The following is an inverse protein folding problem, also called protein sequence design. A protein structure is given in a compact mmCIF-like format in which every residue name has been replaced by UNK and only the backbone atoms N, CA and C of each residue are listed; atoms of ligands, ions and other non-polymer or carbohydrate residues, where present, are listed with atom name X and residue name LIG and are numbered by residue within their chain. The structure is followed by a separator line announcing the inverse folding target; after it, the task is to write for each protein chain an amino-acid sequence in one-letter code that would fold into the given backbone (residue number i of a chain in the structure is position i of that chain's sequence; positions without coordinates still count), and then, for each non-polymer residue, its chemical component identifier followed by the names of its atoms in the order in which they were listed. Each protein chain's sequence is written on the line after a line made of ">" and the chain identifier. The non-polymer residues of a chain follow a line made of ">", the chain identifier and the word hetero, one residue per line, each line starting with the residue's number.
data_IF_397132628791
#
_entry.id   IF_397132628791
#
_cell.length_a   1.000
_cell.length_b   1.000
_cell.length_c   1.000
_cell.angle_alpha   90.00
_cell.angle_beta   90.00
_cell.angle_gamma   90.00
#
_symmetry.space_group_name_H-M   'P 1'
#
loop_
_entity.id
_entity.type
_entity.pdbx_description
1 polymer ?
#
# COMPACT_ATOMS: atom_id res chain seq x y z
N UNK A 1 -18.51 -13.85 4.61
CA UNK A 1 -17.58 -13.55 5.98
C UNK A 1 -15.94 -13.42 4.73
N UNK A 2 -15.67 -12.19 5.04
CA UNK A 2 -14.30 -11.76 3.78
C UNK A 2 -13.28 -12.32 4.29
N UNK A 3 -13.21 -13.68 3.27
CA UNK A 3 -11.76 -14.36 2.77
C UNK A 3 -11.26 -13.72 1.72
N UNK A 4 -10.66 -12.20 2.20
CA UNK A 4 -10.28 -11.48 1.23
C UNK A 4 -8.39 -11.67 0.99
N UNK A 5 -7.82 -12.69 2.07
CA UNK A 5 -6.51 -13.01 1.72
C UNK A 5 -6.32 -14.66 2.51
N UNK A 6 -5.58 -15.23 1.72
CA UNK A 6 -5.31 -16.53 1.83
C UNK A 6 -4.68 -16.68 3.29
N UNK A 7 -4.57 -17.42 3.99
CA UNK A 7 -3.64 -18.29 5.21
C UNK A 7 -1.99 -17.92 4.76
N UNK A 8 -1.58 -18.00 3.47
CA UNK A 8 -0.27 -17.42 3.29
C UNK A 8 -0.02 -16.06 3.72
N UNK A 9 -0.67 -15.58 2.96
CA UNK A 9 -0.81 -13.73 3.10
C UNK A 9 -0.73 -13.23 4.68
N UNK A 10 -1.96 -13.74 5.27
CA UNK A 10 -2.01 -13.91 6.44
C UNK A 10 -0.72 -14.28 7.65
N UNK A 11 0.50 -14.67 7.01
CA UNK A 11 1.34 -15.65 7.68
C UNK A 11 2.21 -14.08 7.30
N UNK A 12 2.33 -13.94 6.21
CA UNK A 12 3.40 -12.65 5.51
C UNK A 12 3.03 -11.31 6.14
N UNK A 13 1.59 -10.77 6.58
CA UNK A 13 1.64 -9.57 7.26
C UNK A 13 2.12 -10.07 8.74
N UNK A 14 1.94 -11.36 9.28
CA UNK A 14 2.52 -11.19 10.50
C UNK A 14 3.95 -11.47 11.05
N UNK A 15 4.01 -11.55 9.76
CA UNK A 15 6.10 -11.50 9.92
C UNK A 15 6.41 -9.82 9.50
N UNK A 16 5.58 -9.26 8.74
CA UNK A 16 5.86 -7.55 8.49
C UNK A 16 6.02 -7.86 7.04
N UNK A 17 5.53 -8.40 6.29
CA UNK A 17 6.27 -9.21 4.75
C UNK A 17 5.10 -8.54 4.08
N UNK A 18 4.73 -7.79 3.20
CA UNK A 18 3.63 -7.49 2.04
C UNK A 18 3.83 -8.51 1.00
N UNK A 19 2.26 -9.24 0.86
CA UNK A 19 2.16 -10.33 0.05
C UNK A 19 2.26 -9.44 -1.54
N UNK A 20 2.78 -10.39 -2.84
CA UNK A 20 3.51 -10.24 -3.93
C UNK A 20 2.47 -9.13 -5.00
N UNK A 21 0.94 -9.02 -4.99
CA UNK A 21 0.28 -8.55 -6.10
C UNK A 21 -0.53 -7.47 -4.75
N UNK A 22 0.44 -7.11 -3.73
CA UNK A 22 -0.04 -5.97 -2.81
C UNK A 22 0.59 -4.49 -2.61
N UNK A 23 0.59 -3.32 -2.13
CA UNK A 23 1.61 -2.58 -2.38
C UNK A 23 0.75 -1.29 -0.86
N UNK A 24 1.62 -0.71 -0.31
CA UNK A 24 1.19 0.27 0.78
C UNK A 24 1.07 1.56 -0.15
N UNK A 25 -0.37 1.59 0.13
CA UNK A 25 -1.06 3.66 -0.81
C UNK A 25 -0.89 4.47 0.55
N UNK A 26 -0.16 5.38 0.40
CA UNK A 26 -0.27 6.64 1.51
C UNK A 26 -1.46 7.57 1.29
N UNK A 27 -2.41 7.47 1.95
CA UNK A 27 -3.82 7.99 1.91
C UNK A 27 -3.43 9.58 1.87
N UNK A 28 -4.17 10.10 1.54
CA UNK A 28 -4.80 12.07 1.73
C UNK A 28 -4.71 12.39 3.17
N UNK A 29 -4.93 11.74 4.25
CA UNK A 29 -5.21 11.76 5.87
C UNK A 29 -3.59 11.07 6.11
N UNK A 30 -3.35 12.14 6.56
CA UNK A 30 -1.66 12.22 7.06
C UNK A 30 -1.83 10.20 8.29
N UNK A 31 -0.44 10.07 8.56
CA UNK A 31 -0.76 8.56 9.59
C UNK A 31 -1.62 7.59 8.79
N UNK A 32 -2.25 7.65 7.67
CA UNK A 32 -3.57 6.29 7.34
C UNK A 32 -2.88 5.73 6.42
N UNK A 33 -2.21 4.33 6.24
CA UNK A 33 -2.03 3.77 5.34
C UNK A 33 -2.98 2.70 4.82
N UNK A 34 -2.95 2.64 3.68
CA UNK A 34 -4.15 1.41 3.18
C UNK A 34 -2.87 0.34 2.36
N UNK A 35 -3.75 -0.83 1.94
CA UNK A 35 -2.57 -2.02 1.37
C UNK A 35 -4.03 -1.83 0.18
N UNK A 36 -3.48 -1.82 -1.30
CA UNK A 36 -4.45 -1.82 -2.14
C UNK A 36 -3.62 -2.88 -2.87
N UNK A 37 -4.25 -3.26 -4.32
CA UNK A 37 -3.49 -4.44 -5.06
C UNK A 37 -2.28 -3.07 -6.13
N UNK A 38 -1.45 -3.77 -6.52
CA UNK A 38 -0.49 -2.84 -6.82
C UNK A 38 -0.91 -2.45 -8.40
N UNK A 39 -1.44 -2.86 -9.01
CA UNK A 39 -1.46 -2.60 -10.65
C UNK A 39 -2.64 -1.58 -10.52
N UNK A 40 -3.56 -1.66 -9.33
CA UNK A 40 -4.05 -0.90 -9.14
C UNK A 40 -3.35 0.78 -9.00
N UNK A 41 -2.35 0.62 -8.00
CA UNK A 41 -1.39 1.37 -7.08
C UNK A 41 -1.05 2.16 -8.65
N UNK A 42 -0.42 1.28 -9.36
CA UNK A 42 0.66 1.33 -10.58
C UNK A 42 0.06 2.19 -11.47
N UNK A 43 -1.25 2.38 -11.69
CA UNK A 43 -2.48 2.60 -12.92
C UNK A 43 -3.11 3.71 -12.57
N UNK A 44 -2.67 4.34 -10.96
CA UNK A 44 -3.23 5.61 -9.96
C UNK A 44 -2.27 6.33 -10.07
N UNK A 45 -1.75 7.62 -11.17
CA UNK A 45 -1.43 8.40 -10.78
C UNK A 45 -0.83 9.68 -9.75
N UNK A 46 -0.24 9.97 -8.69
CA UNK A 46 -0.74 10.88 -7.48
C UNK A 46 -0.33 12.03 -8.47
N UNK A 47 -1.49 12.47 -8.48
CA UNK A 47 -1.71 13.93 -8.18
C UNK A 47 -1.84 14.84 -6.07
N UNK A 48 -1.23 15.92 -6.15
CA UNK A 48 -0.87 16.60 -5.48
C UNK A 48 -0.65 15.95 -3.87
N UNK A 49 0.08 14.83 -4.03
CA UNK A 49 0.71 14.56 -2.98
C UNK A 49 1.56 14.61 -2.81
N UNK A 50 2.68 15.85 -3.04
CA UNK A 50 4.16 16.19 -3.44
C UNK A 50 3.60 17.38 -2.02
N UNK A 51 2.36 18.06 -1.38
CA UNK A 51 2.50 18.83 -1.01
C UNK A 51 1.95 18.42 0.75
N UNK A 52 1.99 16.94 0.62
CA UNK A 52 1.03 16.24 2.19
C UNK A 52 2.41 15.05 2.07
N UNK A 53 3.33 14.91 1.25
CA UNK A 53 3.68 13.69 1.80
C UNK A 53 5.47 13.73 0.83
N UNK A 54 6.09 14.81 1.04
CA UNK A 54 7.21 15.51 -0.04
C UNK A 54 7.95 14.39 -0.44
N UNK A 55 8.59 13.98 -1.22
CA UNK A 55 9.41 12.84 -1.60
C UNK A 55 11.35 13.20 -0.80
N UNK A 56 11.64 12.72 0.08
CA UNK A 56 13.08 11.72 0.37
C UNK A 56 12.93 10.67 0.54
N UNK A 57 12.76 9.87 -0.65
CA UNK A 57 12.75 8.03 -0.65
C UNK A 57 12.62 7.92 -2.10
N UNK A 58 13.82 8.32 -3.04
CA UNK A 58 14.09 7.83 -4.32
C UNK A 58 15.41 8.12 -4.65
N UNK A 59 16.71 7.81 -3.96
CA UNK A 59 17.92 7.98 -4.67
C UNK A 59 18.90 6.68 -3.94
#
# INVERSE_FOLDING_TARGET
>A
MALKFTDEEIQLFKIGKTPEHYTWHHHQDTGRMQLVDYQTHHDTGHTGGYKIWGKDSDK
#
